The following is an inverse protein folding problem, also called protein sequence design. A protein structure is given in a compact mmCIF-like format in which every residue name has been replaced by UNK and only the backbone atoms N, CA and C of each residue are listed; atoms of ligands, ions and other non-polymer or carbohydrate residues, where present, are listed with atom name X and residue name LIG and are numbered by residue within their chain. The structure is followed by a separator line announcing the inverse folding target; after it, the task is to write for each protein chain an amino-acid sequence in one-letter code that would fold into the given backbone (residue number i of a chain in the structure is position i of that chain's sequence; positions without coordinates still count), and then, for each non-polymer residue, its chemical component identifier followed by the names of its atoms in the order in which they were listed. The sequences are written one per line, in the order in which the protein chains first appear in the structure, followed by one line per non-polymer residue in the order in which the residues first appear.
data_IF_731183369869
#
_entry.id   IF_731183369869
#
_cell.length_a   1.000
_cell.length_b   1.000
_cell.length_c   1.000
_cell.angle_alpha   90.00
_cell.angle_beta   90.00
_cell.angle_gamma   90.00
#
_symmetry.space_group_name_H-M   'P 1'
#
loop_
_entity.id
_entity.type
_entity.pdbx_description
1 polymer ?
#
# COMPACT_ATOMS: atom_id res chain seq x y z
N UNK A 1 -10.83 0.26 -13.34
CA UNK A 1 -9.60 1.67 -13.66
C UNK A 1 -9.53 2.24 -14.83
N UNK A 2 -9.28 3.57 -15.28
CA UNK A 2 -9.35 4.45 -16.14
C UNK A 2 -7.66 5.16 -16.18
N UNK A 3 -6.95 5.15 -17.26
CA UNK A 3 -5.91 5.77 -17.22
C UNK A 3 -5.98 6.76 -18.34
N UNK A 4 -5.32 8.06 -17.93
CA UNK A 4 -5.33 8.97 -19.39
C UNK A 4 -4.91 10.31 -19.26
N UNK A 5 -4.23 11.04 -20.24
CA UNK A 5 -3.21 12.14 -20.40
C UNK A 5 -4.16 13.57 -20.73
N UNK A 6 -4.77 13.30 -21.36
CA UNK A 6 -5.51 14.51 -22.18
C UNK A 6 -7.06 15.23 -21.46
N UNK A 7 -7.43 16.32 -21.67
CA UNK A 7 -8.05 17.24 -21.36
C UNK A 7 -9.51 15.98 -21.72
N UNK A 8 -9.54 15.35 -22.82
CA UNK A 8 -10.85 14.79 -23.49
C UNK A 8 -10.75 13.12 -22.19
N UNK A 9 -10.60 12.60 -21.85
CA UNK A 9 -10.33 11.73 -20.76
C UNK A 9 -10.77 12.18 -19.32
N UNK A 10 -10.48 13.74 -19.07
CA UNK A 10 -11.59 13.65 -17.77
C UNK A 10 -12.30 13.17 -17.10
N UNK A 11 -13.21 13.38 -18.18
CA UNK A 11 -14.79 12.75 -17.96
C UNK A 11 -14.82 10.93 -17.44
N UNK A 12 -14.10 10.76 -18.77
CA UNK A 12 -13.83 9.06 -17.78
C UNK A 12 -12.81 8.87 -16.66
N UNK A 13 -11.82 9.65 -16.57
CA UNK A 13 -11.42 9.37 -15.23
C UNK A 13 -12.18 10.09 -14.25
N UNK A 14 -13.20 11.56 -14.22
CA UNK A 14 -14.04 11.32 -13.04
C UNK A 14 -15.10 10.41 -12.99
N UNK A 15 -15.62 9.48 -14.12
CA UNK A 15 -16.16 8.35 -13.84
C UNK A 15 -15.45 6.82 -13.32
N UNK A 16 -14.35 6.62 -13.93
CA UNK A 16 -13.63 5.93 -13.23
C UNK A 16 -13.82 5.47 -12.10
N UNK A 17 -13.72 4.27 -11.08
CA UNK A 17 -13.24 3.32 -9.74
C UNK A 17 -12.42 3.75 -9.32
N UNK A 18 -11.35 3.92 -9.87
CA UNK A 18 -9.66 4.20 -9.82
C UNK A 18 -9.11 4.90 -10.92
N UNK A 19 -8.88 6.29 -10.82
CA UNK A 19 -8.55 6.95 -12.01
C UNK A 19 -7.11 7.51 -12.21
N UNK A 20 -6.25 7.28 -13.14
CA UNK A 20 -4.67 7.11 -12.75
C UNK A 20 -4.53 8.14 -14.06
N UNK A 21 -3.26 8.70 -14.36
CA UNK A 21 -2.78 10.20 -15.13
C UNK A 21 -1.36 10.18 -14.34
N UNK A 22 -0.47 10.51 -15.78
CA UNK A 22 1.07 10.73 -15.34
C UNK A 22 1.64 11.97 -15.15
N UNK A 23 2.63 12.14 -14.90
CA UNK A 23 3.12 13.47 -14.95
C UNK A 23 3.65 14.30 -16.35
N UNK A 24 3.43 15.40 -16.11
CA UNK A 24 3.57 15.75 -17.79
C UNK A 24 1.91 15.63 -18.52
N UNK A 25 1.13 14.57 -18.12
CA UNK A 25 -0.43 15.04 -18.67
C UNK A 25 -0.79 16.54 -18.69
N UNK A 26 -2.18 16.68 -19.30
CA UNK A 26 -2.67 17.70 -19.46
C UNK A 26 -3.35 17.87 -18.05
N UNK A 27 -3.37 19.66 -17.52
CA UNK A 27 -3.81 19.89 -16.34
C UNK A 27 -5.28 19.50 -15.85
N UNK A 28 -5.85 19.43 -16.73
CA UNK A 28 -7.29 18.67 -16.63
C UNK A 28 -7.53 17.02 -16.67
N UNK A 29 -6.61 16.16 -16.95
CA UNK A 29 -6.25 15.04 -16.16
C UNK A 29 -5.78 15.13 -14.99
N UNK A 30 -4.71 15.55 -14.29
CA UNK A 30 -4.01 15.33 -13.53
C UNK A 30 -4.76 15.79 -12.48
N UNK A 31 -5.43 16.84 -12.11
CA UNK A 31 -6.31 17.27 -11.53
C UNK A 31 -7.60 16.23 -11.02
N UNK A 32 -7.81 16.01 -11.89
CA UNK A 32 -8.81 14.97 -12.04
C UNK A 32 -8.50 13.42 -11.45
N UNK A 33 -7.13 12.77 -11.82
CA UNK A 33 -7.06 11.58 -11.66
C UNK A 33 -6.75 11.41 -10.04
N UNK A 34 -7.20 10.23 -8.80
CA UNK A 34 -6.74 10.08 -7.88
C UNK A 34 -5.22 9.54 -7.92
N UNK A 35 -4.68 8.92 -8.95
CA UNK A 35 -3.15 8.49 -8.70
C UNK A 35 -2.67 8.94 -9.65
N UNK A 36 -1.42 10.12 -9.64
CA UNK A 36 -0.28 10.49 -10.34
C UNK A 36 1.16 9.47 -10.33
N UNK A 37 1.37 9.17 -11.55
CA UNK A 37 1.98 8.01 -12.12
C UNK A 37 3.39 9.17 -12.30
N UNK A 38 4.57 9.86 -11.26
CA UNK A 38 5.41 10.55 -11.31
C UNK A 38 6.65 10.31 -12.23
N UNK A 39 7.18 9.20 -12.64
CA UNK A 39 7.71 9.48 -13.68
C UNK A 39 7.55 9.55 -15.30
N UNK A 40 6.04 9.75 -15.16
CA UNK A 40 5.98 10.29 -16.69
C UNK A 40 5.61 8.97 -17.70
N UNK A 41 6.18 7.68 -17.07
CA UNK A 41 6.00 6.22 -17.90
C UNK A 41 4.92 5.22 -17.14
N UNK A 42 4.41 4.47 -17.79
CA UNK A 42 3.43 3.52 -17.40
C UNK A 42 4.24 2.54 -16.84
N UNK A 43 5.70 1.96 -16.52
CA UNK A 43 6.44 1.46 -16.46
C UNK A 43 5.93 1.11 -14.13
N UNK A 44 5.75 1.64 -13.73
CA UNK A 44 5.25 1.67 -12.71
C UNK A 44 4.28 1.34 -12.16
N UNK A 45 2.67 1.12 -13.45
CA UNK A 45 1.67 0.75 -13.45
C UNK A 45 1.70 -0.83 -12.87
N UNK A 46 2.28 -1.68 -13.22
CA UNK A 46 2.67 -2.86 -12.57
C UNK A 46 2.84 -2.65 -11.03
N UNK A 47 3.92 -2.38 -10.75
CA UNK A 47 4.38 -2.20 -9.00
C UNK A 47 2.82 -1.67 -8.01
N UNK A 48 2.13 -0.40 -9.01
CA UNK A 48 1.03 0.01 -8.33
C UNK A 48 0.25 -1.22 -7.65
N UNK A 49 -0.20 -2.55 -9.00
CA UNK A 49 -1.46 -3.27 -8.64
C UNK A 49 -0.35 -4.01 -8.05
N UNK A 50 0.70 -4.51 -7.95
CA UNK A 50 1.42 -5.40 -6.41
C UNK A 50 1.49 -5.28 -5.54
N UNK A 51 1.43 -3.74 -5.38
CA UNK A 51 1.55 -3.15 -3.80
C UNK A 51 -0.05 -3.07 -3.73
N UNK A 52 -1.02 -2.85 -4.39
CA UNK A 52 -2.53 -2.94 -4.30
C UNK A 52 -2.81 -4.53 -3.75
N UNK A 53 -2.32 -5.86 -4.63
CA UNK A 53 -2.69 -6.96 -4.19
C UNK A 53 -1.79 -7.53 -2.84
N UNK A 54 -0.76 -7.15 -2.62
CA UNK A 54 -0.40 -6.86 -1.55
C UNK A 54 -0.97 -6.47 0.31
N UNK A 55 -1.18 -5.34 -0.54
CA UNK A 55 -2.43 -4.62 0.35
C UNK A 55 -3.68 -5.18 0.70
N UNK A 56 -4.26 -6.12 -0.10
CA UNK A 56 -5.53 -6.17 -0.29
C UNK A 56 -5.12 -7.73 0.58
N UNK A 57 -4.31 -8.64 0.33
CA UNK A 57 -4.15 -9.54 1.16
C UNK A 57 -3.45 -9.41 2.60
N UNK A 58 -2.66 -8.35 2.93
CA UNK A 58 -2.62 -7.84 4.32
C UNK A 58 -4.37 -7.52 5.09
N UNK A 59 -5.03 -6.76 4.16
CA UNK A 59 -6.26 -6.50 4.99
C UNK A 59 -7.16 -7.87 5.65
N UNK A 60 -7.22 -8.35 4.37
CA UNK A 60 -7.86 -9.97 4.71
C UNK A 60 -7.16 -10.52 6.10
N UNK A 61 -6.21 -10.29 5.78
CA UNK A 61 -5.49 -11.13 7.41
C UNK A 61 -5.42 -10.23 8.60
N UNK A 62 -5.69 -8.94 8.80
CA UNK A 62 -5.92 -7.75 9.78
C UNK A 62 -7.19 -7.96 9.86
N UNK A 63 -8.65 -8.39 9.06
CA UNK A 63 -9.71 -8.78 9.29
C UNK A 63 -9.82 -9.85 9.65
N UNK A 64 -9.32 -11.47 9.37
CA UNK A 64 -9.08 -12.23 10.30
C UNK A 64 -9.20 -12.32 11.35
N UNK A 65 -7.52 -11.51 11.60
CA UNK A 65 -7.04 -11.46 13.07
C UNK A 65 -7.90 -10.28 14.28
N UNK A 66 -8.78 -9.66 13.54
CA UNK A 66 -9.78 -9.01 14.67
C UNK A 66 -11.23 -9.89 14.86
N UNK A 67 -11.74 -10.75 14.31
CA UNK A 67 -12.64 -11.87 14.21
C UNK A 67 -12.29 -13.13 15.17
N UNK A 68 -11.88 -13.81 14.47
CA UNK A 68 -11.49 -15.10 14.84
C UNK A 68 -11.35 -15.01 16.44
N UNK A 69 -10.36 -14.08 17.01
CA UNK A 69 -9.80 -13.97 18.36
C UNK A 69 -11.34 -13.66 19.32
N UNK A 70 -12.16 -12.76 18.51
CA UNK A 70 -13.01 -12.96 19.10
C UNK A 70 -14.08 -13.97 19.24
N UNK A 71 -14.29 -14.59 18.51
CA UNK A 71 -15.04 -15.70 18.16
C UNK A 71 -14.29 -16.90 19.35
N UNK A 72 -13.20 -16.87 19.28
CA UNK A 72 -12.51 -18.47 20.36
C UNK A 72 -12.91 -18.00 21.30
N UNK A 73 -12.40 -16.52 22.22
CA UNK A 73 -13.27 -16.08 23.27
C UNK A 73 -14.52 -16.06 23.51
N UNK A 74 -15.41 -15.89 23.08
CA UNK A 74 -16.90 -15.81 23.33
C UNK A 74 -16.93 -17.77 23.25
N UNK A 75 -16.89 -18.24 22.15
CA UNK A 75 -16.82 -20.01 22.90
C UNK A 75 -15.66 -20.47 23.72
N UNK A 76 -14.53 -20.41 24.06
CA UNK A 76 -14.13 -20.63 24.95
C UNK A 76 -14.43 -20.19 26.92
N UNK A 77 -15.11 -18.92 27.10
CA UNK A 77 -16.20 -18.73 27.81
C UNK A 77 -17.40 -19.58 27.93
N UNK A 78 -17.79 -19.60 27.38
CA UNK A 78 -19.06 -20.63 27.08
C UNK A 78 -19.03 -21.74 27.32
N UNK A 79 -18.36 -22.75 26.61
CA UNK A 79 -17.49 -24.29 26.46
C UNK A 79 -16.87 -24.69 27.73
N UNK A 80 -15.46 -23.52 27.87
CA UNK A 80 -14.55 -24.10 28.91
C UNK A 80 -14.28 -23.75 29.73
N UNK A 81 -14.94 -22.76 29.97
CA UNK A 81 -15.47 -22.10 31.53
C UNK A 81 -13.88 -20.93 31.44
N UNK A 82 -13.32 -20.55 30.38
CA UNK A 82 -12.28 -19.76 30.42
C UNK A 82 -12.38 -18.47 31.21
N UNK A 83 -11.98 -18.02 31.80
CA UNK A 83 -11.99 -17.20 33.01
C UNK A 83 -11.41 -15.96 32.18
N UNK A 84 -11.87 -14.54 33.24
CA UNK A 84 -11.34 -13.34 32.45
C UNK A 84 -9.94 -12.92 31.74
N UNK A 85 -9.22 -13.51 32.81
CA UNK A 85 -7.67 -13.59 32.41
C UNK A 85 -6.73 -14.23 31.43
N UNK A 86 -7.59 -15.70 31.07
CA UNK A 86 -7.60 -16.67 29.58
C UNK A 86 -8.22 -15.61 28.55
N UNK A 87 -8.99 -15.25 28.86
CA UNK A 87 -9.95 -14.71 27.71
C UNK A 87 -9.10 -13.17 27.29
N UNK A 88 -8.46 -12.68 28.07
CA UNK A 88 -7.57 -11.59 27.81
C UNK A 88 -6.19 -11.70 27.23
N UNK A 89 -5.33 -12.63 27.35
CA UNK A 89 -4.56 -13.28 27.47
C UNK A 89 -4.79 -13.76 25.57
N UNK A 90 -5.13 -14.54 25.28
CA UNK A 90 -6.10 -14.81 23.72
C UNK A 90 -6.31 -13.63 23.08
N UNK A 91 -6.80 -13.13 23.82
CA UNK A 91 -7.23 -11.06 22.90
C UNK A 91 -6.28 -10.85 22.77
N UNK A 92 -5.17 -9.95 23.64
CA UNK A 92 -4.05 -9.07 23.52
C UNK A 92 -3.34 -9.90 22.28
N UNK A 93 -2.93 -11.26 22.24
CA UNK A 93 -2.09 -12.11 21.71
C UNK A 93 -2.17 -11.93 20.26
N UNK A 94 -3.45 -12.60 20.23
CA UNK A 94 -3.96 -12.39 19.10
C UNK A 94 -4.24 -10.88 18.58
N UNK A 95 -4.29 -9.72 19.13
CA UNK A 95 -4.14 -8.58 18.54
C UNK A 95 -2.82 -8.01 18.21
N UNK A 96 -1.92 -8.36 18.76
CA UNK A 96 -0.03 -8.47 19.06
C UNK A 96 0.19 -9.09 17.22
N UNK A 97 -0.49 -10.21 17.47
CA UNK A 97 0.38 -10.89 16.25
C UNK A 97 -0.41 -10.12 14.87
N UNK A 98 -1.71 -9.94 14.88
CA UNK A 98 -2.30 -8.69 13.79
C UNK A 98 -2.11 -7.63 13.37
N UNK A 99 -1.56 -7.43 14.62
CA UNK A 99 -0.21 -5.47 14.14
C UNK A 99 0.96 -5.65 13.61
N UNK A 100 1.51 -6.97 14.41
CA UNK A 100 2.83 -7.21 13.20
C UNK A 100 2.47 -7.63 12.26
N UNK A 101 1.39 -8.63 11.84
CA UNK A 101 1.34 -8.92 9.98
C UNK A 101 0.94 -7.34 9.36
N UNK A 102 0.14 -6.49 10.21
CA UNK A 102 0.09 -5.24 9.29
C UNK A 102 1.12 -4.03 9.24
N UNK A 103 2.19 -3.98 10.14
CA UNK A 103 3.10 -3.52 10.31
C UNK A 103 4.50 -4.08 9.12
N UNK A 104 4.00 -5.40 8.96
CA UNK A 104 4.90 -6.13 7.99
C UNK A 104 5.61 -5.40 6.78
N UNK A 105 4.52 -5.15 5.77
CA UNK A 105 4.64 -4.27 4.54
C UNK A 105 5.68 -2.84 4.61
N UNK A 106 5.78 -2.07 5.85
CA UNK A 106 6.31 -1.27 5.91
C UNK A 106 7.95 -2.07 6.16
N UNK A 107 8.17 -2.32 6.96
CA UNK A 107 9.41 -3.04 7.61
C UNK A 107 10.19 -3.67 6.21
N UNK A 108 9.59 -4.35 4.98
CA UNK A 108 10.08 -4.77 4.11
C UNK A 108 10.35 -4.15 2.45
N UNK A 109 9.46 -2.95 2.82
CA UNK A 109 9.75 -2.37 1.69
C UNK A 109 10.45 -0.79 1.79
N UNK A 110 10.67 -0.65 3.36
CA UNK A 110 11.62 0.35 3.25
C UNK A 110 12.47 0.47 2.69
N UNK A 111 13.45 -0.80 2.83
CA UNK A 111 14.40 -1.25 1.88
C UNK A 111 14.79 -1.09 0.88
N UNK A 112 13.46 -0.75 -0.07
CA UNK A 112 13.58 -0.58 -1.59
C UNK A 112 13.51 0.89 -1.47
N UNK A 113 12.77 1.19 -1.05
CA UNK A 113 13.24 3.06 -0.72
C UNK A 113 13.85 3.54 -1.15
N UNK A 114 15.20 3.17 0.27
CA UNK A 114 16.64 3.30 0.35
C UNK A 114 17.54 2.80 -0.48
N UNK A 115 17.41 2.15 -1.28
CA UNK A 115 18.12 1.37 -2.03
C UNK A 115 17.94 2.66 -3.64
N UNK A 116 16.37 2.64 -3.86
CA UNK A 116 16.33 3.57 -5.08
C UNK A 116 17.15 4.79 -5.23
N UNK A 117 16.74 5.37 -4.09
CA UNK A 117 17.41 6.91 -3.90
C UNK A 117 19.02 7.08 -3.19
N UNK A 118 19.10 6.29 -2.77
CA UNK A 118 20.82 5.58 -3.12
C UNK A 118 21.67 5.41 -4.50
N UNK A 119 20.98 4.99 -5.67
CA UNK A 119 20.94 4.59 -6.73
C UNK A 119 20.76 6.33 -7.87
N UNK A 120 19.70 6.93 -7.31
CA UNK A 120 19.68 8.04 -7.98
C UNK A 120 20.73 9.24 -8.24
N UNK A 121 21.07 9.22 -6.61
CA UNK A 121 22.08 10.28 -6.11
C UNK A 121 23.78 9.83 -6.38
N UNK A 122 23.91 8.64 -6.74
CA UNK A 122 24.79 8.16 -7.34
C UNK A 122 25.18 8.18 -8.71
N UNK A 123 23.34 8.44 -9.71
CA UNK A 123 23.80 8.95 -11.03
C UNK A 123 24.03 10.03 -11.64
N UNK A 124 23.12 10.76 -9.89
CA UNK A 124 23.52 12.16 -10.21
C UNK A 124 25.38 12.83 -10.27
N UNK A 125 25.75 12.36 -8.68
CA UNK A 125 26.93 13.11 -8.28
C UNK A 125 28.12 12.17 -9.77
N UNK A 126 27.42 11.07 -10.84
CA UNK A 126 28.55 11.13 -11.60
C UNK A 126 28.69 11.76 -12.73
N UNK A 127 27.16 12.36 -12.98
CA UNK A 127 26.85 13.31 -13.88
C UNK A 127 27.69 14.80 -14.05
N UNK A 128 27.34 15.65 -12.42
CA UNK A 128 27.71 16.63 -12.02
C UNK A 128 29.60 16.12 -12.24
N UNK A 129 30.61 15.39 -11.44
CA UNK A 129 31.78 15.06 -11.96
C UNK A 129 32.29 15.42 -13.42
N UNK A 130 31.73 14.26 -14.11
CA UNK A 130 31.40 14.28 -15.90
C UNK A 130 31.67 16.06 -16.46
N UNK A 131 30.96 16.60 -15.84
CA UNK A 131 30.32 17.86 -16.46
C UNK A 131 31.35 18.90 -15.81
N UNK A 132 32.51 18.58 -14.95
CA UNK A 132 33.47 19.59 -14.72
C UNK A 132 34.91 19.14 -15.08
N UNK A 133 34.77 18.21 -16.09
CA UNK A 133 36.54 18.13 -17.09
C UNK A 133 36.17 18.46 -18.29
#
# INVERSE_FOLDING_TARGET
AYVGDGINDAIALKQANVSISLRGASSAATDTAQIILMDGDLTKLKSLFEISRSFEANMRTNYLTSIIPGVITLGGVFLFHMGIIGSMIVYFSAKMAGLTNTMLPLVKHDNLIKIDSTQVAKTESKEENNSSE
#
